data_IF_388717384507
#
_entry.id   IF_388717384507
#
_cell.length_a   1.000
_cell.length_b   1.000
_cell.length_c   1.000
_cell.angle_alpha   90.00
_cell.angle_beta   90.00
_cell.angle_gamma   90.00
#
_symmetry.space_group_name_H-M   'P 1'
#
loop_
_entity.id
_entity.type
_entity.pdbx_description
1 polymer ?
#
# COMPACT_ATOMS: atom_id res chain seq x y z
N UNK A 1 -20.74 7.18 -29.13
CA UNK A 1 -19.95 6.74 -28.45
C UNK A 1 -19.06 7.62 -27.67
N UNK A 2 -19.50 7.54 -26.36
CA UNK A 2 -19.19 8.23 -25.01
C UNK A 2 -18.04 7.77 -24.40
N UNK A 3 -16.78 8.62 -24.90
CA UNK A 3 -15.32 7.91 -24.23
C UNK A 3 -15.44 7.42 -22.66
N UNK A 4 -16.33 8.26 -22.01
CA UNK A 4 -16.42 7.86 -20.59
C UNK A 4 -17.41 6.57 -20.29
N UNK A 5 -18.01 5.99 -20.81
CA UNK A 5 -18.50 4.88 -21.30
C UNK A 5 -17.63 3.69 -21.89
N UNK A 6 -16.19 4.19 -22.66
CA UNK A 6 -15.56 3.20 -22.70
C UNK A 6 -14.09 3.06 -22.10
N UNK A 7 -14.08 3.75 -21.01
CA UNK A 7 -13.01 4.13 -20.15
C UNK A 7 -13.25 3.61 -18.93
N UNK A 8 -14.74 3.24 -18.68
CA UNK A 8 -15.23 2.69 -17.41
C UNK A 8 -14.21 2.02 -16.43
N UNK A 9 -13.05 1.28 -17.19
CA UNK A 9 -11.95 0.58 -15.80
C UNK A 9 -10.99 1.27 -15.11
N UNK A 10 -11.19 2.68 -15.65
CA UNK A 10 -10.27 3.33 -14.65
C UNK A 10 -11.06 4.29 -14.24
N UNK A 11 -12.31 4.43 -14.39
CA UNK A 11 -13.49 5.07 -13.20
C UNK A 11 -13.68 4.01 -12.07
N UNK A 12 -14.15 2.80 -12.45
CA UNK A 12 -14.43 2.22 -11.30
C UNK A 12 -13.16 1.42 -10.92
N UNK A 13 -12.37 1.68 -11.04
CA UNK A 13 -11.04 1.24 -9.99
C UNK A 13 -10.94 2.71 -8.91
N UNK A 14 -10.80 3.73 -9.14
CA UNK A 14 -11.26 4.65 -9.01
C UNK A 14 -12.02 4.51 -7.61
N UNK A 15 -13.84 4.17 -8.06
CA UNK A 15 -14.50 4.48 -6.89
C UNK A 15 -14.27 2.93 -5.61
N UNK A 16 -13.38 2.12 -6.34
CA UNK A 16 -13.52 0.90 -5.40
C UNK A 16 -12.05 1.35 -4.85
N UNK A 17 -11.05 2.19 -5.05
CA UNK A 17 -10.57 2.53 -4.33
C UNK A 17 -10.73 3.16 -3.48
N UNK A 18 -11.70 4.36 -3.06
CA UNK A 18 -12.22 5.36 -2.36
C UNK A 18 -12.45 4.74 -1.15
N UNK A 19 -13.58 3.41 -1.77
CA UNK A 19 -14.11 2.96 -0.78
C UNK A 19 -12.94 2.13 0.51
N UNK A 20 -11.98 1.98 -0.11
CA UNK A 20 -10.93 1.54 0.75
C UNK A 20 -10.79 2.45 2.22
N UNK A 21 -10.56 4.26 1.84
CA UNK A 21 -9.81 5.02 2.92
C UNK A 21 -10.29 5.02 4.24
N UNK A 22 -12.15 4.39 4.12
CA UNK A 22 -12.69 4.20 5.91
C UNK A 22 -12.56 2.79 6.74
N UNK A 23 -11.89 1.91 5.30
CA UNK A 23 -12.28 0.51 5.69
C UNK A 23 -11.11 0.01 6.69
N UNK A 24 -11.98 -0.10 8.07
CA UNK A 24 -11.05 -0.92 9.31
C UNK A 24 -10.33 -1.68 9.08
N UNK A 25 -10.56 -2.58 8.21
CA UNK A 25 -9.60 -4.02 7.62
C UNK A 25 -9.01 -3.49 6.60
N UNK A 26 -8.52 -2.50 6.33
CA UNK A 26 -7.62 -1.96 4.77
C UNK A 26 -6.15 -2.37 4.95
N UNK A 27 -5.46 -2.22 6.41
CA UNK A 27 -4.41 -3.02 6.38
C UNK A 27 -4.37 -4.42 6.12
N UNK A 28 -5.12 -5.12 6.89
CA UNK A 28 -5.46 -6.75 7.02
C UNK A 28 -5.63 -7.56 5.31
N UNK A 29 -6.42 -6.47 4.63
CA UNK A 29 -6.93 -6.88 3.12
C UNK A 29 -5.69 -6.82 2.67
N UNK A 30 -5.05 -5.26 2.90
CA UNK A 30 -4.26 -5.59 1.58
C UNK A 30 -2.69 -6.79 2.42
N UNK A 31 -2.88 -6.82 3.42
CA UNK A 31 -1.50 -8.08 3.43
C UNK A 31 -2.44 -9.18 3.02
N UNK A 32 -3.70 -9.82 3.53
CA UNK A 32 -3.76 -10.81 2.71
C UNK A 32 -3.58 -11.16 1.57
N UNK A 33 -4.18 -9.86 0.26
CA UNK A 33 -3.47 -10.08 -0.72
C UNK A 33 -2.02 -10.25 -1.12
N UNK A 34 -1.42 -9.54 -0.70
CA UNK A 34 0.32 -9.49 -0.81
C UNK A 34 1.22 -11.03 -0.21
N UNK A 35 0.30 -11.62 1.01
CA UNK A 35 0.76 -12.59 1.36
C UNK A 35 0.49 -13.93 0.54
N UNK A 36 -0.75 -13.90 -0.14
CA UNK A 36 -1.33 -15.28 -0.63
C UNK A 36 -1.10 -14.71 -2.23
N UNK A 37 -0.32 -13.77 -2.85
CA UNK A 37 -0.57 -12.73 -4.16
C UNK A 37 -1.40 -12.94 -5.22
N UNK A 38 -2.46 -12.74 -4.71
CA UNK A 38 -3.98 -12.29 -5.22
C UNK A 38 -3.68 -11.55 -6.61
N UNK A 39 -3.58 -11.98 -7.45
CA UNK A 39 -3.67 -11.64 -9.08
C UNK A 39 -4.71 -10.30 -9.64
N UNK A 40 -5.89 -10.57 -9.06
CA UNK A 40 -7.23 -9.17 -9.36
C UNK A 40 -7.83 -8.45 -8.37
N UNK A 41 -8.03 -7.57 -8.86
CA UNK A 41 -8.94 -6.67 -7.98
C UNK A 41 -7.88 -5.12 -7.20
N UNK A 42 -9.05 -4.75 -6.59
CA UNK A 42 -8.30 -3.94 -5.75
C UNK A 42 -8.16 -4.32 -4.35
N UNK A 43 -6.96 -4.29 -3.35
CA UNK A 43 -7.35 -4.82 -2.19
C UNK A 43 -6.73 -3.79 -1.42
N UNK A 44 -7.04 -3.37 -0.31
CA UNK A 44 -7.03 -1.92 0.68
C UNK A 44 -6.11 -1.30 0.25
N UNK A 45 -6.99 -0.80 -0.86
CA UNK A 45 -6.95 0.47 -1.67
C UNK A 45 -5.34 0.45 -2.81
N UNK A 46 -4.89 -0.83 -3.15
CA UNK A 46 -4.13 -0.73 -4.40
C UNK A 46 -4.97 -2.46 -5.28
N UNK A 47 -4.04 -1.40 -6.65
CA UNK A 47 -4.37 -2.57 -7.71
C UNK A 47 -3.49 -3.31 -7.91
N UNK A 48 -3.88 -4.38 -8.74
CA UNK A 48 -2.63 -5.25 -8.99
C UNK A 48 -1.36 -4.74 -9.19
N UNK A 49 -1.17 -3.56 -10.29
CA UNK A 49 -0.43 -3.21 -10.62
C UNK A 49 0.60 -3.00 -9.41
N UNK A 50 0.29 -2.02 -8.97
CA UNK A 50 0.70 -1.18 -7.38
C UNK A 50 0.85 -2.54 -6.61
N UNK A 51 0.68 -3.43 -6.18
CA UNK A 51 1.02 -5.16 -5.63
C UNK A 51 2.55 -5.36 -6.57
N UNK A 52 2.23 -5.35 -7.26
CA UNK A 52 2.99 -6.18 -8.37
C UNK A 52 4.29 -5.76 -7.90
N UNK A 53 4.35 -3.99 -8.12
CA UNK A 53 5.12 -3.32 -7.98
C UNK A 53 5.76 -3.13 -7.01
N UNK A 54 5.02 -3.13 -5.62
CA UNK A 54 5.32 -3.50 -4.11
C UNK A 54 6.09 -4.50 -3.78
N UNK A 55 6.33 -5.91 -4.36
CA UNK A 55 6.19 -7.04 -4.19
C UNK A 55 7.80 -7.14 -4.81
N UNK A 56 7.82 -6.60 -6.07
CA UNK A 56 9.13 -6.96 -6.70
C UNK A 56 10.36 -5.96 -6.16
N UNK A 57 9.63 -4.61 -5.18
CA UNK A 57 10.52 -3.51 -4.54
C UNK A 57 10.95 -4.40 -3.23
N UNK A 58 10.16 -5.41 -2.29
CA UNK A 58 10.27 -5.61 -1.20
C UNK A 58 10.02 -7.20 -1.03
N UNK A 59 10.97 -8.21 -2.40
CA UNK A 59 11.39 -9.59 -2.57
C UNK A 59 11.69 -9.99 -1.08
N UNK A 60 12.57 -9.80 -0.06
CA UNK A 60 12.82 -10.02 1.19
C UNK A 60 11.87 -10.24 2.63
N UNK A 61 10.63 -9.64 2.23
CA UNK A 61 9.41 -9.73 3.10
C UNK A 61 8.79 -11.00 2.85
N UNK A 62 8.83 -11.64 4.18
CA UNK A 62 8.61 -12.88 4.77
C UNK A 62 7.29 -13.07 5.34
N UNK A 63 6.30 -11.83 5.76
CA UNK A 63 5.04 -11.47 6.49
C UNK A 63 4.79 -10.27 6.18
N UNK A 64 3.74 -9.48 5.19
CA UNK A 64 3.17 -8.81 5.03
C UNK A 64 1.87 -7.91 5.92
N UNK A 65 1.35 -8.69 6.23
CA UNK A 65 0.62 -8.66 8.02
C UNK A 65 1.75 -8.35 8.77
N UNK A 66 2.49 -9.17 9.21
CA UNK A 66 2.94 -8.75 10.57
C UNK A 66 4.25 -6.76 10.34
N UNK A 67 4.68 -6.30 8.99
CA UNK A 67 5.01 -5.40 8.33
C UNK A 67 3.88 -4.45 8.61
N UNK A 68 2.53 -4.17 8.00
CA UNK A 68 1.50 -3.39 7.58
C UNK A 68 1.60 -2.78 9.01
N UNK A 69 1.33 -4.15 9.88
CA UNK A 69 0.66 -3.75 11.29
C UNK A 69 1.69 -3.30 12.04
N UNK A 70 2.81 -2.88 11.88
CA UNK A 70 3.97 -2.25 12.99
C UNK A 70 3.69 -0.88 12.14
N UNK A 71 3.67 -0.65 10.97
CA UNK A 71 3.03 0.70 10.02
C UNK A 71 2.08 1.41 10.31
N UNK A 72 1.22 0.36 10.22
CA UNK A 72 -0.32 1.00 11.08
C UNK A 72 -0.08 1.92 12.66
N UNK A 73 0.21 0.77 13.44
CA UNK A 73 0.72 1.16 14.62
C UNK A 73 1.71 2.68 14.55
N UNK A 74 2.97 2.19 14.01
CA UNK A 74 3.80 3.57 14.03
C UNK A 74 3.07 4.59 13.75
N UNK A 75 2.28 4.93 12.56
CA UNK A 75 1.13 5.72 11.84
C UNK A 75 0.09 6.79 13.06
N UNK A 76 -0.83 5.34 13.49
CA UNK A 76 -1.53 6.04 14.60
C UNK A 76 -1.54 6.80 15.85
N UNK A 77 0.41 6.54 16.26
CA UNK A 77 0.91 7.19 17.71
C UNK A 77 1.07 8.47 17.56
N UNK A 78 0.04 9.36 18.38
CA UNK A 78 0.28 10.63 18.07
C UNK A 78 1.54 11.25 18.35
N UNK A 79 2.28 10.88 19.17
CA UNK A 79 3.22 11.42 20.24
C UNK A 79 4.73 10.93 19.52
N UNK A 80 4.93 10.32 18.33
CA UNK A 80 6.30 9.73 17.57
C UNK A 80 6.62 11.08 16.97
N UNK A 81 8.27 11.05 17.52
CA UNK A 81 9.11 12.41 16.75
C UNK A 81 9.19 11.58 14.73
N UNK A 82 9.62 11.86 14.11
CA UNK A 82 9.82 11.68 12.82
C UNK A 82 10.95 11.19 13.08
N UNK A 83 11.50 9.50 12.05
CA UNK A 83 12.56 9.51 12.43
C UNK A 83 13.55 10.42 11.41
N UNK A 84 14.83 11.23 12.11
CA UNK A 84 15.66 11.89 11.16
C UNK A 84 16.92 10.95 10.73
N UNK A 85 17.16 11.53 9.52
CA UNK A 85 17.62 10.33 8.94
C UNK A 85 19.50 10.87 9.15
N UNK A 86 20.31 9.71 9.86
CA UNK A 86 21.37 10.36 9.91
C UNK A 86 21.97 9.56 8.75
N UNK A 87 22.48 10.20 7.80
CA UNK A 87 22.73 10.14 6.60
C UNK A 87 23.74 11.44 6.18
N UNK A 88 24.38 11.77 7.27
CA UNK A 88 25.40 13.01 6.82
C UNK A 88 26.88 12.75 7.46
N UNK A 89 27.15 11.86 7.10
CA UNK A 89 28.74 10.97 8.02
C UNK A 89 29.74 11.13 6.54
N UNK A 90 29.68 11.58 5.86
CA UNK A 90 31.12 11.71 4.69
C UNK A 90 30.92 13.55 4.45
N UNK A 91 31.70 14.04 5.18
CA UNK A 91 32.51 14.85 5.07
C UNK A 91 33.58 15.36 6.00
N UNK A 92 34.67 14.51 5.81
CA UNK A 92 36.06 15.15 7.10
C UNK A 92 37.02 14.85 5.70
N UNK A 93 37.41 16.14 5.10
CA UNK A 93 38.66 16.44 4.75
C UNK A 93 38.88 18.26 4.38
#
# INVERSE_FOLDING_TARGET
MDPEELFVEGAAQNRAKALCNGCPVRTECLAHALDNRIEHGIWGGMTERDRRSLLRRRSTVSSWRRLLEIARTEHVSPDRPLPVQATDRKRAA
#
